data_IF_504086026431
#
_entry.id   IF_504086026431
#
_cell.length_a   1.000
_cell.length_b   1.000
_cell.length_c   1.000
_cell.angle_alpha   90.00
_cell.angle_beta   90.00
_cell.angle_gamma   90.00
#
_symmetry.space_group_name_H-M   'P 1'
#
loop_
_entity.id
_entity.type
_entity.pdbx_description
1 polymer ?
#
# COMPACT_ATOMS: atom_id res chain seq x y z
N UNK A 1 13.81 30.88 31.03
CA UNK A 1 13.44 29.83 30.39
C UNK A 1 14.17 29.42 29.50
N UNK A 2 14.45 28.30 29.00
CA UNK A 2 15.30 27.95 27.73
C UNK A 2 13.78 27.55 27.14
N UNK A 3 13.63 27.91 26.34
CA UNK A 3 12.70 27.36 24.91
C UNK A 3 13.27 26.34 24.13
N UNK A 4 12.91 25.26 23.99
CA UNK A 4 13.11 24.05 23.41
C UNK A 4 12.06 24.03 21.92
N UNK A 5 12.93 24.35 20.85
CA UNK A 5 12.13 24.73 19.47
C UNK A 5 12.21 23.27 18.63
N UNK A 6 11.11 22.67 18.19
CA UNK A 6 11.20 21.56 17.46
C UNK A 6 10.80 21.80 16.03
N UNK A 7 11.17 21.39 14.99
CA UNK A 7 10.04 21.39 13.50
C UNK A 7 10.86 20.13 12.92
N UNK A 8 9.31 19.92 12.11
CA UNK A 8 9.80 18.39 11.15
C UNK A 8 10.55 19.01 10.43
N UNK A 9 10.93 17.10 10.19
CA UNK A 9 11.97 17.11 9.13
C UNK A 9 11.34 16.33 8.07
N UNK A 10 9.76 15.70 8.00
CA UNK A 10 9.44 15.37 7.13
C UNK A 10 7.50 14.89 7.75
N UNK A 11 6.94 15.16 6.76
CA UNK A 11 5.75 14.46 7.28
C UNK A 11 5.17 13.53 5.97
N UNK A 12 4.34 12.24 6.26
CA UNK A 12 3.89 11.12 5.52
C UNK A 12 2.37 11.49 6.19
N UNK A 13 2.04 11.08 4.21
CA UNK A 13 -0.02 11.70 4.58
C UNK A 13 -0.03 10.05 3.63
N UNK A 14 -1.18 9.46 4.24
CA UNK A 14 -2.04 8.43 2.92
C UNK A 14 -3.19 9.13 2.68
N UNK A 15 -3.11 9.32 1.09
CA UNK A 15 -4.54 9.41 0.79
C UNK A 15 -4.58 8.43 -0.54
N UNK A 16 -6.32 8.68 -0.38
CA UNK A 16 -7.13 7.31 -1.23
C UNK A 16 -8.47 8.45 -1.74
N UNK A 17 -8.90 7.77 -2.80
CA UNK A 17 -10.00 8.61 -3.20
C UNK A 17 -11.10 7.77 -3.22
N UNK A 18 -11.54 6.93 -2.27
CA UNK A 18 -12.33 6.14 -1.66
C UNK A 18 -13.44 7.42 -0.72
N UNK A 19 -12.49 8.06 -0.29
CA UNK A 19 -13.19 9.19 1.40
C UNK A 19 -13.35 10.18 0.52
N UNK A 20 -14.25 10.86 1.60
CA UNK A 20 -14.96 12.11 1.34
C UNK A 20 -13.58 13.56 1.25
N UNK A 21 -12.90 13.02 2.12
CA UNK A 21 -12.11 14.03 2.68
C UNK A 21 -10.57 13.60 1.38
N UNK A 22 -10.55 13.08 0.60
CA UNK A 22 -9.24 12.33 0.23
C UNK A 22 -8.18 11.70 0.65
N UNK A 23 -8.26 11.42 2.22
CA UNK A 23 -7.35 11.37 3.47
C UNK A 23 -7.36 9.54 3.58
N UNK A 24 -6.61 8.70 4.37
CA UNK A 24 -7.27 7.86 4.11
C UNK A 24 -6.40 7.36 5.82
N UNK A 25 -7.87 6.80 6.61
CA UNK A 25 -7.53 6.70 7.75
C UNK A 25 -7.50 5.39 8.28
N UNK A 26 -7.34 4.82 7.59
CA UNK A 26 -7.17 3.34 7.66
C UNK A 26 -5.51 2.20 7.70
N UNK A 27 -4.69 3.15 7.33
CA UNK A 27 -3.53 2.91 7.96
C UNK A 27 -2.66 3.53 9.02
N UNK A 28 -2.23 2.84 10.22
CA UNK A 28 -1.17 3.05 10.79
C UNK A 28 0.46 2.97 10.28
N UNK A 29 1.05 3.97 11.12
CA UNK A 29 2.61 3.74 10.67
C UNK A 29 3.37 3.78 11.68
N UNK A 30 3.91 2.53 12.16
CA UNK A 30 4.70 2.66 13.36
C UNK A 30 6.08 2.22 12.93
N UNK A 31 7.00 2.87 14.15
CA UNK A 31 8.40 3.03 14.32
C UNK A 31 9.42 1.69 14.31
N UNK A 32 9.81 1.73 13.33
CA UNK A 32 10.56 -0.20 13.32
C UNK A 32 11.41 -0.15 14.82
N UNK A 33 11.98 -1.00 15.19
CA UNK A 33 12.99 -0.97 16.61
C UNK A 33 14.24 -0.26 16.35
N UNK A 34 14.84 -0.33 14.98
CA UNK A 34 16.25 0.22 14.58
C UNK A 34 15.66 2.02 13.91
N UNK A 35 14.58 1.78 13.77
CA UNK A 35 13.89 3.42 13.69
C UNK A 35 13.94 4.26 14.76
N UNK A 36 13.38 3.44 15.79
CA UNK A 36 13.33 3.92 17.29
C UNK A 36 14.58 4.50 17.90
N UNK A 37 15.86 3.13 17.79
CA UNK A 37 16.98 3.43 18.11
C UNK A 37 17.75 4.57 17.15
N UNK A 38 17.17 4.52 16.26
CA UNK A 38 17.90 6.14 15.06
C UNK A 38 17.35 7.16 15.17
N UNK A 39 16.29 7.07 15.98
CA UNK A 39 15.58 8.30 16.50
C UNK A 39 16.32 8.90 17.75
N UNK A 40 15.72 7.99 18.56
CA UNK A 40 16.72 8.22 20.10
C UNK A 40 17.90 8.41 20.16
N UNK A 41 18.61 8.48 19.20
CA UNK A 41 20.11 8.34 18.88
C UNK A 41 20.53 9.93 18.39
N UNK A 42 19.52 10.57 18.02
CA UNK A 42 19.54 11.54 17.19
C UNK A 42 18.79 12.82 18.02
N UNK A 43 17.90 12.22 18.67
CA UNK A 43 16.80 12.74 19.82
C UNK A 43 15.86 13.36 19.12
N UNK A 44 15.58 12.65 17.85
CA UNK A 44 14.06 12.77 16.91
C UNK A 44 12.73 12.59 18.03
N UNK A 45 11.82 12.66 17.32
CA UNK A 45 10.35 12.48 17.87
C UNK A 45 9.61 12.17 16.69
N UNK A 46 8.95 10.71 16.92
CA UNK A 46 7.87 10.03 15.98
C UNK A 46 6.76 10.62 16.92
N UNK A 47 5.63 11.53 15.54
CA UNK A 47 4.46 12.13 16.00
C UNK A 47 3.62 11.18 15.40
N UNK A 48 1.97 9.72 15.30
CA UNK A 48 1.57 9.50 14.42
C UNK A 48 0.44 10.14 14.26
N UNK A 49 0.11 10.50 13.73
CA UNK A 49 -1.55 10.82 13.03
C UNK A 49 -2.22 10.26 12.55
N UNK A 50 -3.91 10.86 12.93
CA UNK A 50 -4.89 9.83 12.01
C UNK A 50 -4.77 9.28 10.51
N UNK A 51 -3.86 10.10 9.54
CA UNK A 51 -3.43 9.90 8.05
C UNK A 51 -2.05 9.84 7.96
N UNK A 52 -1.22 9.09 9.04
CA UNK A 52 0.44 8.97 8.44
C UNK A 52 0.89 9.55 9.75
N UNK A 53 1.70 10.29 9.66
CA UNK A 53 3.10 10.46 10.53
C UNK A 53 3.86 11.84 10.96
N UNK A 54 4.56 12.16 11.54
CA UNK A 54 5.59 13.25 11.22
C UNK A 54 7.00 12.92 12.14
N UNK A 55 8.25 13.49 11.54
CA UNK A 55 8.94 13.13 12.08
C UNK A 55 9.72 14.54 12.60
N UNK A 56 10.26 14.85 13.94
CA UNK A 56 10.65 16.20 14.06
C UNK A 56 11.88 16.40 15.09
N UNK A 57 12.62 17.43 14.82
CA UNK A 57 14.27 17.05 15.74
C UNK A 57 14.07 18.73 16.33
N UNK A 58 14.97 18.42 17.19
CA UNK A 58 15.09 19.67 18.00
C UNK A 58 16.05 20.41 17.01
N UNK A 59 15.85 22.23 16.88
CA UNK A 59 16.29 22.89 16.48
C UNK A 59 16.78 24.02 17.08
N UNK A 60 18.15 24.59 16.33
CA UNK A 60 17.82 26.01 17.32
C UNK A 60 18.45 27.29 15.79
N UNK A 61 17.34 28.25 16.25
CA UNK A 61 17.10 29.10 14.65
C UNK A 61 18.58 30.39 15.24
N UNK A 62 19.66 30.19 13.86
CA UNK A 62 20.68 30.84 13.33
C UNK A 62 20.56 31.47 12.04
N UNK A 63 20.85 32.93 12.15
CA UNK A 63 20.53 33.94 10.97
C UNK A 63 19.29 33.63 10.30
N UNK A 64 17.91 33.61 11.02
CA UNK A 64 16.68 33.03 10.30
C UNK A 64 16.54 31.86 9.77
N UNK A 65 17.61 30.99 10.12
CA UNK A 65 17.92 29.45 9.37
C UNK A 65 18.04 28.31 11.00
N UNK A 66 16.79 27.23 10.63
CA UNK A 66 16.32 26.32 12.13
C UNK A 66 17.70 25.76 11.43
N UNK A 67 18.79 24.81 12.41
CA UNK A 67 19.61 23.97 12.23
C UNK A 67 19.38 22.93 13.29
N UNK A 68 19.59 21.88 12.51
CA UNK A 68 19.51 20.62 13.45
C UNK A 68 19.79 20.42 14.22
N UNK A 69 20.12 20.07 15.66
CA UNK A 69 21.11 20.08 16.82
C UNK A 69 21.76 18.66 17.02
N UNK A 70 21.72 17.71 16.14
CA UNK A 70 22.13 16.78 16.05
C UNK A 70 21.84 16.40 14.58
N UNK A 71 23.17 16.77 13.21
CA UNK A 71 23.05 16.20 12.07
C UNK A 71 22.99 14.91 12.11
N UNK A 72 21.85 14.34 10.92
CA UNK A 72 21.81 13.04 11.03
C UNK A 72 23.18 13.21 9.97
N UNK A 73 23.75 12.18 9.48
CA UNK A 73 24.71 11.38 9.20
C UNK A 73 24.14 11.09 7.26
N UNK A 74 24.79 11.06 6.03
CA UNK A 74 24.73 10.83 4.74
C UNK A 74 24.52 9.10 5.28
N UNK A 75 23.60 8.89 4.39
CA UNK A 75 22.68 6.97 4.58
C UNK A 75 21.73 7.07 5.92
N UNK A 76 21.48 8.00 6.69
CA UNK A 76 20.48 7.70 7.96
C UNK A 76 19.05 7.44 7.15
N UNK A 77 18.69 6.29 7.69
CA UNK A 77 17.19 5.80 7.50
C UNK A 77 16.37 5.60 8.29
N UNK A 78 14.96 6.06 8.02
CA UNK A 78 13.76 5.92 8.85
C UNK A 78 12.85 4.92 8.37
N UNK A 79 13.02 3.94 8.84
CA UNK A 79 11.89 2.79 8.79
C UNK A 79 10.76 2.70 9.38
N UNK A 80 9.68 3.00 8.90
CA UNK A 80 8.42 2.32 9.49
C UNK A 80 6.85 1.13 9.26
N UNK A 81 6.88 0.14 9.99
CA UNK A 81 5.71 -1.18 9.33
C UNK A 81 4.46 0.23 9.37
N UNK A 82 3.83 -0.25 8.16
CA UNK A 82 2.03 0.04 8.16
C UNK A 82 1.42 -1.24 8.40
N UNK A 83 0.74 -0.75 9.14
CA UNK A 83 -0.28 -1.40 9.83
C UNK A 83 -1.66 -1.06 9.16
N UNK A 84 -2.79 -2.15 8.68
CA UNK A 84 -4.38 -2.00 8.23
C UNK A 84 -4.92 -1.97 9.73
N UNK A 85 -5.51 -0.51 9.96
CA UNK A 85 -6.69 -0.75 10.95
C UNK A 85 -7.96 -1.69 11.08
N UNK A 86 -8.27 -1.61 9.48
CA UNK A 86 -9.07 -2.54 8.84
C UNK A 86 -8.81 -3.80 8.58
N UNK A 87 -9.73 -4.76 7.91
CA UNK A 87 -9.45 -5.74 7.79
C UNK A 87 -9.84 -6.25 6.10
N UNK A 88 -11.37 -4.85 5.73
CA UNK A 88 -11.73 -4.65 4.55
C UNK A 88 -11.04 -3.79 3.82
N UNK A 89 -9.84 -3.27 3.92
CA UNK A 89 -8.97 -2.09 3.42
C UNK A 89 -8.63 -2.88 1.82
N UNK A 90 -8.35 -3.99 1.77
CA UNK A 90 -8.09 -4.59 0.26
C UNK A 90 -9.46 -4.80 -0.51
N UNK A 91 -10.25 -4.80 -0.08
CA UNK A 91 -11.64 -4.92 -0.79
C UNK A 91 -12.31 -3.69 -1.68
N UNK A 92 -12.04 -2.61 -0.69
CA UNK A 92 -12.55 -1.19 -1.51
C UNK A 92 -11.20 -0.39 -2.10
N UNK A 93 -10.15 -0.89 -1.81
CA UNK A 93 -8.69 -0.59 -2.59
C UNK A 93 -8.45 -1.35 -3.96
N UNK A 94 -8.19 -0.43 -4.92
CA UNK A 94 -7.35 -1.67 -6.12
C UNK A 94 -5.95 -1.80 -5.34
N UNK A 95 -6.27 -3.22 -5.16
CA UNK A 95 -4.84 -3.90 -4.88
C UNK A 95 -4.78 -5.30 -5.45
N UNK A 96 -3.92 -6.35 -5.88
CA UNK A 96 -3.81 -7.12 -6.16
C UNK A 96 -4.07 -8.07 -4.67
N UNK A 97 -5.38 -8.52 -4.59
CA UNK A 97 -6.03 -9.78 -4.15
C UNK A 97 -5.30 -10.81 -4.05
N UNK A 98 -4.61 -11.63 -5.11
CA UNK A 98 -3.88 -12.38 -5.27
C UNK A 98 -2.58 -13.11 -5.13
N UNK A 99 -1.99 -11.28 -4.95
CA UNK A 99 -0.65 -11.35 -3.91
C UNK A 99 -0.17 -12.40 -3.46
N UNK A 100 1.13 -13.36 -3.68
CA UNK A 100 1.91 -13.79 -2.70
C UNK A 100 1.95 -13.20 -1.63
N UNK A 101 1.38 -14.35 -0.30
CA UNK A 101 1.79 -14.06 1.32
C UNK A 101 2.49 -13.50 1.66
N UNK A 102 3.96 -13.88 1.27
CA UNK A 102 5.12 -13.34 1.56
C UNK A 102 5.63 -11.77 0.74
N UNK A 103 4.29 -11.46 -0.22
CA UNK A 103 4.35 -9.56 -0.73
C UNK A 103 3.85 -8.86 -0.11
N UNK A 104 4.39 -7.82 0.66
CA UNK A 104 3.89 -7.03 1.14
C UNK A 104 4.70 -5.43 0.55
N UNK A 105 3.91 -4.15 0.27
CA UNK A 105 4.42 -2.89 0.05
C UNK A 105 5.28 -2.02 0.86
N UNK A 106 6.22 -2.36 -0.43
CA UNK A 106 7.68 -1.04 -0.08
C UNK A 106 7.38 0.12 -0.72
N UNK A 107 7.34 1.07 -0.15
CA UNK A 107 7.89 2.66 -0.65
C UNK A 107 9.11 3.30 0.11
N UNK A 108 9.11 4.03 -0.69
CA UNK A 108 10.52 4.86 -0.51
C UNK A 108 10.79 6.22 -1.25
N UNK A 109 11.73 6.79 -0.71
CA UNK A 109 12.40 8.27 -1.88
C UNK A 109 13.28 8.15 -2.04
N UNK A 110 13.37 6.97 -2.49
CA UNK A 110 14.81 6.74 -3.66
C UNK A 110 14.43 7.12 -5.36
N UNK A 111 12.65 6.94 -5.11
CA UNK A 111 12.29 6.69 -6.90
C UNK A 111 12.03 8.72 -6.94
N UNK A 112 12.56 9.08 -8.04
CA UNK A 112 11.71 10.49 -8.54
C UNK A 112 10.80 10.06 -8.93
N UNK A 113 10.01 10.54 -7.80
CA UNK A 113 8.10 10.40 -8.27
C UNK A 113 7.68 11.67 -7.40
N UNK A 114 7.21 12.52 -8.37
CA UNK A 114 6.63 14.11 -8.07
C UNK A 114 5.34 14.02 -8.61
N UNK A 115 4.67 14.38 -7.43
CA UNK A 115 2.62 14.78 -7.96
C UNK A 115 2.65 15.99 -9.04
N UNK A 116 1.36 16.44 -9.45
CA UNK A 116 1.37 17.57 -10.35
C UNK A 116 1.17 18.85 -9.16
N UNK A 117 0.75 18.80 -8.14
CA UNK A 117 1.35 19.56 -7.24
C UNK A 117 2.42 19.74 -6.08
N UNK A 118 3.55 19.00 -6.68
CA UNK A 118 5.13 19.24 -6.71
C UNK A 118 5.42 18.99 -5.58
N UNK A 119 4.52 17.77 -4.68
CA UNK A 119 4.72 17.04 -3.54
C UNK A 119 5.35 15.65 -3.89
N UNK A 120 6.96 15.22 -3.30
CA UNK A 120 7.59 13.96 -3.62
C UNK A 120 5.94 12.83 -3.14
N UNK A 121 6.11 11.66 -4.02
CA UNK A 121 5.54 10.38 -3.79
C UNK A 121 6.28 9.42 -3.35
N UNK A 122 5.87 8.33 -3.00
CA UNK A 122 6.73 7.33 -2.36
C UNK A 122 6.61 6.24 -3.20
N UNK A 123 5.88 6.37 -3.92
CA UNK A 123 5.15 5.55 -4.92
C UNK A 123 5.86 4.78 -6.23
N UNK A 124 6.03 3.54 -6.51
CA UNK A 124 7.30 3.19 -7.31
C UNK A 124 6.54 3.33 -9.25
N UNK A 125 5.49 3.48 -9.08
CA UNK A 125 4.90 3.90 -10.47
C UNK A 125 4.53 5.43 -11.06
N UNK A 126 5.95 5.68 -11.97
CA UNK A 126 5.98 6.98 -11.96
C UNK A 126 4.55 7.23 -13.35
N UNK A 127 4.07 6.85 -13.50
CA UNK A 127 2.79 6.94 -14.53
C UNK A 127 1.44 7.39 -13.59
N UNK A 128 1.13 6.03 -13.48
CA UNK A 128 -0.28 6.33 -12.66
C UNK A 128 0.39 6.95 -10.93
N UNK A 129 1.30 7.04 -10.89
CA UNK A 129 1.44 8.01 -9.43
C UNK A 129 0.27 7.00 -8.31
N UNK A 130 0.27 6.27 -8.28
CA UNK A 130 -0.90 5.64 -7.16
C UNK A 130 -0.26 4.01 -6.99
N UNK A 131 -0.29 3.76 -5.88
CA UNK A 131 -0.11 2.31 -5.45
C UNK A 131 -0.37 1.17 -6.45
N UNK A 132 0.07 0.55 -6.46
CA UNK A 132 0.01 -0.62 -7.48
C UNK A 132 1.18 -2.18 -6.96
N UNK A 133 1.02 -3.24 -8.29
CA UNK A 133 2.06 -3.86 -8.05
C UNK A 133 3.24 -3.68 -8.10
N UNK A 134 3.45 -2.92 -8.60
CA UNK A 134 5.00 -2.21 -9.02
C UNK A 134 5.91 -1.72 -7.83
N UNK A 135 5.39 -1.42 -5.92
CA UNK A 135 5.59 -1.09 -5.10
C UNK A 135 5.21 -2.84 -3.96
N UNK A 136 5.21 -3.93 -4.77
CA UNK A 136 4.96 -5.14 -4.40
C UNK A 136 6.63 -5.47 -4.21
N UNK A 137 6.94 -5.99 -2.87
CA UNK A 137 8.02 -7.00 -2.45
C UNK A 137 8.37 -8.37 -1.61
N UNK A 138 8.83 -9.31 -2.13
CA UNK A 138 8.58 -10.39 -1.29
C UNK A 138 9.41 -10.04 0.28
N UNK A 139 8.50 -10.33 1.55
CA UNK A 139 9.45 -9.87 2.47
C UNK A 139 10.02 -11.37 3.64
N UNK A 140 11.11 -11.60 3.95
CA UNK A 140 12.04 -12.50 4.69
C UNK A 140 12.25 -12.13 5.90
N UNK A 141 12.30 -12.85 6.83
CA UNK A 141 12.19 -12.92 8.31
C UNK A 141 13.44 -14.48 8.86
N UNK A 142 14.23 -14.48 9.37
CA UNK A 142 15.07 -15.50 9.84
C UNK A 142 16.32 -15.97 9.31
N UNK A 143 15.73 -16.06 8.05
CA UNK A 143 16.45 -16.68 6.95
C UNK A 143 16.05 -16.67 5.69
N UNK A 144 17.38 -16.34 4.77
CA UNK A 144 17.27 -16.95 3.07
C UNK A 144 17.30 -18.37 2.65
N UNK A 145 16.89 -18.85 1.49
CA UNK A 145 17.14 -19.63 0.87
C UNK A 145 17.30 -19.74 -0.45
N UNK A 146 17.97 -20.51 -1.45
CA UNK A 146 17.91 -20.14 -2.76
C UNK A 146 18.25 -21.39 -3.51
N UNK A 147 17.50 -22.23 -4.50
CA UNK A 147 18.39 -23.42 -4.76
C UNK A 147 18.61 -23.46 -6.24
N UNK A 148 19.46 -23.85 -7.01
CA UNK A 148 20.44 -23.41 -7.92
C UNK A 148 21.29 -24.43 -8.47
N UNK A 149 20.39 -25.10 -10.13
CA UNK A 149 20.81 -25.84 -10.74
C UNK A 149 22.15 -25.75 -11.50
N UNK A 150 22.83 -26.21 -11.48
CA UNK A 150 24.47 -26.05 -12.68
C UNK A 150 25.61 -26.96 -12.39
N UNK A 151 26.41 -27.62 -13.39
CA UNK A 151 26.75 -28.62 -13.58
C UNK A 151 28.49 -28.80 -13.08
N UNK A 152 28.63 -27.25 -12.92
CA UNK A 152 30.08 -26.71 -12.82
C UNK A 152 30.28 -27.57 -11.09
N UNK A 153 31.78 -27.60 -10.63
CA UNK A 153 32.58 -27.98 -9.74
C UNK A 153 31.91 -27.14 -8.53
N UNK A 154 31.99 -25.91 -8.62
CA UNK A 154 32.03 -25.18 -7.38
C UNK A 154 30.97 -24.32 -7.74
N UNK A 155 29.92 -23.31 -6.81
CA UNK A 155 29.56 -22.23 -7.06
C UNK A 155 29.32 -21.14 -6.12
N UNK A 156 29.64 -19.89 -6.26
CA UNK A 156 29.73 -18.69 -5.40
C UNK A 156 28.16 -17.75 -5.43
N UNK A 157 27.59 -17.64 -4.35
CA UNK A 157 26.58 -16.66 -4.18
C UNK A 157 26.97 -15.77 -3.44
N UNK A 158 25.75 -14.70 -3.46
CA UNK A 158 26.48 -13.22 -2.59
C UNK A 158 25.01 -12.56 -2.09
N UNK A 159 25.09 -12.56 -1.24
CA UNK A 159 23.56 -11.68 -0.43
C UNK A 159 23.70 -10.28 -0.09
N UNK A 160 23.36 -9.07 -0.84
CA UNK A 160 24.15 -8.25 -0.49
C UNK A 160 22.90 -7.19 -0.01
N UNK A 161 22.98 -6.58 1.24
CA UNK A 161 22.08 -5.26 1.62
C UNK A 161 22.26 -3.83 1.14
N UNK A 162 21.79 -3.63 0.21
CA UNK A 162 21.72 -2.48 -0.56
C UNK A 162 22.16 -1.40 0.28
N UNK A 163 21.26 -1.02 1.14
CA UNK A 163 21.45 0.30 1.92
C UNK A 163 22.15 0.35 3.05
N UNK A 164 22.69 -0.62 3.67
CA UNK A 164 23.74 -1.03 4.83
C UNK A 164 25.09 -1.40 4.27
N UNK A 165 24.76 -1.65 3.25
CA UNK A 165 26.51 -2.47 2.97
C UNK A 165 26.85 -3.87 3.68
N UNK A 166 26.05 -4.45 4.17
CA UNK A 166 26.18 -5.84 5.23
C UNK A 166 26.36 -6.60 3.88
N UNK A 167 26.90 -7.50 3.64
CA UNK A 167 26.87 -8.76 2.50
C UNK A 167 27.37 -9.93 3.95
N UNK A 168 26.69 -10.81 2.83
CA UNK A 168 27.13 -12.30 3.20
C UNK A 168 27.19 -13.23 1.84
N UNK A 169 28.34 -14.57 1.80
CA UNK A 169 29.09 -14.60 0.71
C UNK A 169 28.82 -16.40 1.09
N UNK A 170 28.58 -17.27 0.32
CA UNK A 170 28.56 -18.85 0.51
C UNK A 170 29.70 -19.28 -0.92
N UNK A 171 30.39 -20.15 -0.54
CA UNK A 171 30.76 -20.83 -1.81
C UNK A 171 30.53 -22.21 -1.70
N UNK A 172 29.33 -23.31 -2.47
CA UNK A 172 29.46 -24.38 -2.27
C UNK A 172 29.88 -25.74 -3.38
N UNK A 173 30.24 -26.50 -3.29
CA UNK A 173 30.65 -28.01 -4.02
C UNK A 173 29.41 -28.62 -4.70
N UNK A 174 29.16 -28.95 -5.56
CA UNK A 174 28.43 -29.30 -6.53
C UNK A 174 28.05 -30.63 -5.56
N UNK A 175 26.99 -31.22 -5.42
CA UNK A 175 26.34 -32.46 -5.02
C UNK A 175 24.92 -32.85 -5.92
N UNK A 176 24.97 -33.54 -6.96
CA UNK A 176 23.99 -33.61 -8.24
C UNK A 176 23.42 -32.27 -9.05
N UNK A 177 23.94 -32.42 -9.07
CA UNK A 177 24.06 -30.65 -10.03
C UNK A 177 23.21 -29.49 -9.37
N UNK A 178 22.90 -29.46 -7.81
CA UNK A 178 22.21 -29.28 -7.17
C UNK A 178 22.74 -28.04 -6.27
N UNK A 179 22.62 -27.29 -5.97
CA UNK A 179 23.26 -26.02 -4.90
C UNK A 179 22.18 -25.52 -3.48
N UNK A 180 21.83 -25.45 -2.68
CA UNK A 180 21.38 -25.02 -1.81
C UNK A 180 21.99 -24.34 -0.93
N UNK A 181 21.89 -22.79 -1.09
CA UNK A 181 22.00 -21.46 -0.58
C UNK A 181 21.23 -21.20 0.87
N UNK A 182 21.84 -20.78 2.23
CA UNK A 182 20.79 -20.87 3.36
C UNK A 182 21.94 -19.92 4.19
N UNK A 183 21.09 -18.22 4.29
CA UNK A 183 21.70 -17.05 5.24
C UNK A 183 20.87 -17.22 5.87
N UNK A 184 21.27 -16.59 7.44
CA UNK A 184 20.89 -16.53 8.58
C UNK A 184 20.60 -15.68 8.71
N UNK A 185 19.49 -14.44 8.97
CA UNK A 185 19.38 -13.50 8.71
C UNK A 185 18.62 -12.57 10.49
N UNK A 186 18.66 -13.80 11.39
CA UNK A 186 18.55 -13.54 12.79
C UNK A 186 19.08 -12.20 13.29
N UNK A 187 20.27 -11.75 12.66
CA UNK A 187 21.23 -10.61 13.04
C UNK A 187 21.41 -9.67 12.27
N UNK A 188 20.56 -10.28 11.26
CA UNK A 188 20.91 -9.12 9.99
C UNK A 188 20.63 -7.85 10.18
N UNK A 189 20.60 -6.69 9.72
CA UNK A 189 19.86 -5.75 9.67
C UNK A 189 18.73 -5.64 8.84
N UNK A 190 17.54 -4.40 9.27
CA UNK A 190 16.67 -4.92 8.19
C UNK A 190 17.19 -3.83 6.89
N UNK A 191 16.24 -3.99 5.85
CA UNK A 191 16.53 -3.45 4.53
C UNK A 191 16.69 -4.52 3.45
N UNK A 192 16.67 -3.45 2.24
CA UNK A 192 16.56 -4.43 1.16
C UNK A 192 17.72 -5.45 0.90
N UNK A 193 17.28 -6.06 0.35
CA UNK A 193 18.63 -6.96 -0.57
C UNK A 193 18.48 -8.03 -1.68
N UNK A 194 19.55 -7.70 -2.19
CA UNK A 194 19.80 -8.55 -3.74
C UNK A 194 20.71 -10.02 -3.32
N UNK A 195 20.28 -10.92 -4.02
CA UNK A 195 20.68 -12.00 -3.94
C UNK A 195 21.22 -12.42 -5.21
N UNK A 196 23.18 -12.86 -5.18
CA UNK A 196 23.11 -13.18 -6.75
C UNK A 196 23.93 -14.79 -6.76
N UNK A 197 24.05 -15.06 -8.01
CA UNK A 197 24.56 -16.36 -8.02
C UNK A 197 26.00 -16.24 -9.27
N UNK A 198 26.96 -16.24 -9.09
CA UNK A 198 28.26 -16.56 -10.04
C UNK A 198 27.85 -14.55 -10.51
N UNK A 199 28.06 -13.53 -10.15
CA UNK A 199 27.12 -12.31 -10.03
C UNK A 199 26.14 -11.97 -10.69
N UNK A 200 25.56 -12.43 -11.26
CA UNK A 200 23.68 -12.68 -11.48
C UNK A 200 22.84 -12.74 -11.13
N UNK A 201 22.02 -11.86 -10.48
CA UNK A 201 20.85 -11.41 -9.94
C UNK A 201 20.15 -12.31 -10.24
N UNK A 202 19.63 -12.73 -9.18
CA UNK A 202 18.49 -13.90 -9.19
C UNK A 202 17.39 -14.09 -8.14
N UNK A 203 17.17 -13.01 -6.93
CA UNK A 203 16.44 -12.57 -6.33
C UNK A 203 16.77 -11.08 -5.52
N UNK A 204 15.32 -10.33 -4.80
CA UNK A 204 15.16 -9.40 -4.73
C UNK A 204 14.06 -9.57 -3.80
N UNK A 205 14.47 -8.98 -2.07
CA UNK A 205 13.75 -8.88 -0.98
C UNK A 205 14.12 -7.67 -0.13
N UNK A 206 12.86 -8.24 0.88
CA UNK A 206 12.75 -7.03 2.02
C UNK A 206 13.31 -7.78 3.21
N UNK A 207 14.24 -7.49 4.31
CA UNK A 207 14.69 -8.31 5.38
C UNK A 207 13.75 -7.52 6.30
N UNK A 208 13.12 -7.87 7.22
CA UNK A 208 12.42 -7.66 8.46
C UNK A 208 12.42 -8.41 9.24
N UNK A 209 12.15 -7.56 10.89
CA UNK A 209 12.02 -9.08 12.03
C UNK A 209 10.97 -9.16 11.88
N UNK A 210 10.99 -10.73 13.15
CA UNK A 210 9.94 -11.39 12.54
C UNK A 210 8.56 -11.06 13.17
N UNK A 211 9.19 -10.08 14.48
CA UNK A 211 7.11 -9.61 15.16
C UNK A 211 7.26 -8.34 14.10
N UNK A 212 7.94 -7.89 14.19
CA UNK A 212 7.16 -6.64 12.77
C UNK A 212 6.64 -7.38 11.07
N UNK A 213 7.08 -7.96 10.79
CA UNK A 213 6.49 -8.96 9.63
C UNK A 213 4.62 -9.84 9.98
N UNK A 214 4.78 -10.13 11.31
CA UNK A 214 3.28 -10.90 11.70
C UNK A 214 1.96 -10.06 11.02
N UNK A 215 1.77 -8.68 11.00
CA UNK A 215 0.64 -8.11 10.82
C UNK A 215 1.02 -6.45 10.13
N UNK A 216 2.16 -6.82 9.07
CA UNK A 216 2.75 -6.03 8.19
C UNK A 216 1.54 -5.96 7.08
N UNK A 217 1.16 -4.82 6.78
CA UNK A 217 0.62 -4.25 5.18
C UNK A 217 1.66 -3.95 4.28
N UNK A 218 2.90 -3.45 5.11
CA UNK A 218 4.34 -2.39 4.11
C UNK A 218 4.88 -2.24 4.90
N UNK A 219 6.18 -1.85 4.32
CA UNK A 219 6.86 -0.85 4.83
C UNK A 219 7.22 0.84 4.39
N UNK A 220 7.51 1.42 4.70
CA UNK A 220 7.96 2.57 4.31
C UNK A 220 9.44 3.07 4.89
N UNK A 221 10.14 3.51 4.02
CA UNK A 221 11.33 4.13 4.47
C UNK A 221 12.15 4.88 3.71
N UNK A 222 12.44 6.24 4.81
CA UNK A 222 12.46 7.67 4.27
C UNK A 222 14.01 7.52 4.49
N UNK A 223 15.11 7.83 3.71
CA UNK A 223 16.14 7.49 3.20
C UNK A 223 16.62 9.63 3.36
N UNK A 224 17.61 9.59 3.70
CA UNK A 224 18.48 11.40 4.13
C UNK A 224 20.08 10.63 3.50
N UNK A 225 19.99 11.33 1.71
CA UNK A 225 21.60 11.14 1.43
C UNK A 225 21.45 12.57 0.75
N UNK A 226 22.89 12.92 0.68
CA UNK A 226 23.03 14.13 -0.22
C UNK A 226 22.81 14.01 -1.39
N UNK A 227 22.53 13.04 -2.17
CA UNK A 227 22.69 12.70 -3.58
C UNK A 227 21.07 12.78 -3.81
N UNK A 228 20.22 12.80 -2.84
CA UNK A 228 19.02 13.09 -3.44
C UNK A 228 18.34 14.51 -4.23
N UNK A 229 17.61 14.02 -4.87
CA UNK A 229 17.06 15.62 -4.91
C UNK A 229 16.46 16.42 -4.09
N UNK A 230 16.20 17.76 -4.87
CA UNK A 230 16.29 18.69 -3.47
C UNK A 230 14.79 18.60 -2.82
N UNK A 231 13.60 18.24 -3.70
CA UNK A 231 12.52 17.90 -2.73
C UNK A 231 11.93 16.62 -2.68
N UNK A 232 13.29 15.94 -2.03
CA UNK A 232 13.22 15.18 -0.80
C UNK A 232 14.00 15.48 0.64
N UNK A 233 14.97 16.37 0.03
CA UNK A 233 15.87 16.36 1.15
C UNK A 233 15.34 17.58 1.77
N UNK A 234 15.38 16.56 2.99
CA UNK A 234 14.99 17.73 4.87
C UNK A 234 16.25 18.09 5.43
N UNK A 235 17.36 17.69 5.19
CA UNK A 235 18.57 18.37 5.36
C UNK A 235 19.50 19.24 4.55
N UNK A 236 19.60 20.45 4.86
CA UNK A 236 20.89 20.49 4.26
C UNK A 236 21.87 20.47 4.86
N UNK A 237 23.32 21.47 3.25
CA UNK A 237 25.21 20.90 3.70
C UNK A 237 25.51 21.48 4.99
N UNK A 238 24.70 22.81 4.95
CA UNK A 238 24.66 23.89 6.33
C UNK A 238 24.03 23.27 7.98
N UNK A 239 23.27 22.24 7.89
CA UNK A 239 22.41 21.63 8.54
C UNK A 239 21.09 22.13 9.01
N UNK A 240 21.11 23.51 7.90
CA UNK A 240 19.53 23.79 7.91
C UNK A 240 18.30 22.34 7.64
N UNK A 241 17.16 23.12 8.29
CA UNK A 241 16.25 21.98 7.96
C UNK A 241 15.07 22.76 7.08
N UNK A 242 14.49 21.85 6.07
CA UNK A 242 13.53 22.26 5.36
C UNK A 242 11.87 21.06 5.50
N UNK A 243 10.92 21.02 5.83
CA UNK A 243 9.92 20.05 5.74
C UNK A 243 9.69 19.75 4.62
N UNK A 244 9.65 18.84 4.55
CA UNK A 244 9.45 17.81 3.42
C UNK A 244 7.97 16.79 3.67
N UNK A 245 7.14 17.26 2.55
CA UNK A 245 5.42 16.41 2.67
C UNK A 245 5.56 15.07 1.50
N UNK A 246 5.45 14.16 2.13
CA UNK A 246 5.67 12.84 1.31
C UNK A 246 4.61 12.32 1.47
N UNK A 247 3.48 11.66 0.14
CA UNK A 247 2.34 11.62 0.24
C UNK A 247 2.63 9.66 -0.88
N UNK A 248 1.44 8.70 -0.14
CA UNK A 248 0.97 7.51 -1.07
C UNK A 248 -0.21 7.75 -0.90
N UNK A 249 -0.52 7.59 -2.65
CA UNK A 249 -1.94 7.56 -2.82
C UNK A 249 -2.13 6.42 -3.44
N UNK A 250 -3.61 5.69 -2.75
CA UNK A 250 -4.09 4.39 -3.03
C UNK A 250 -5.86 5.04 -4.08
N UNK A 251 -5.75 4.11 -5.02
CA UNK A 251 -7.10 4.09 -5.56
C UNK A 251 -8.14 3.28 -5.03
N UNK A 252 -9.57 3.91 -5.04
CA UNK A 252 -10.41 2.70 -4.72
C UNK A 252 -11.00 1.88 -5.80
N UNK A 253 -11.29 1.00 -5.13
CA UNK A 253 -11.93 -0.10 -6.56
C UNK A 253 -12.64 0.10 -7.29
N UNK A 254 -13.18 -0.25 -8.21
CA UNK A 254 -13.78 -0.34 -8.97
C UNK A 254 -14.80 -1.55 -9.30
N UNK A 255 -16.17 -1.19 -9.14
CA UNK A 255 -16.47 -3.09 -9.02
C UNK A 255 -18.10 -3.14 -10.42
N UNK A 256 -18.71 -4.04 -10.61
CA UNK A 256 -19.91 -4.30 -11.21
C UNK A 256 -21.00 -4.54 -9.80
N UNK A 257 -21.78 -3.31 -10.09
CA UNK A 257 -23.08 -3.69 -8.76
C UNK A 257 -24.12 -4.97 -9.17
N UNK A 258 -24.33 -5.73 -8.17
CA UNK A 258 -25.05 -7.07 -8.87
C UNK A 258 -26.15 -7.03 -7.60
N UNK A 259 -27.50 -6.73 -8.13
CA UNK A 259 -28.16 -6.66 -7.75
C UNK A 259 -28.96 -8.20 -7.86
N UNK A 260 -29.10 -9.09 -6.31
CA UNK A 260 -30.02 -10.09 -6.20
C UNK A 260 -31.09 -10.07 -5.63
N UNK A 261 -32.46 -9.58 -6.60
CA UNK A 261 -33.42 -9.20 -6.13
C UNK A 261 -34.68 -10.40 -5.76
N UNK A 262 -34.89 -11.24 -4.69
CA UNK A 262 -35.79 -12.46 -4.26
C UNK A 262 -37.36 -11.90 -3.97
N UNK A 263 -38.03 -12.81 -4.59
CA UNK A 263 -39.49 -12.43 -4.94
C UNK A 263 -40.00 -13.31 -3.93
N UNK A 264 -40.04 -13.15 -2.38
CA UNK A 264 -40.58 -13.75 -1.74
C UNK A 264 -42.10 -12.96 -1.15
N UNK A 265 -42.46 -11.99 -1.68
CA UNK A 265 -43.84 -11.18 -1.22
C UNK A 265 -44.75 -10.94 -2.17
N UNK A 266 -44.25 -10.81 -3.28
CA UNK A 266 -45.10 -10.06 -4.53
C UNK A 266 -44.60 -10.93 -5.73
N UNK A 267 -45.70 -12.38 -5.50
CA UNK A 267 -45.50 -13.32 -6.35
C UNK A 267 -45.84 -12.72 -7.88
N UNK A 268 -46.67 -11.45 -7.94
CA UNK A 268 -47.15 -11.04 -9.10
C UNK A 268 -46.09 -10.67 -10.16
N UNK A 269 -44.99 -9.95 -9.91
CA UNK A 269 -44.22 -9.12 -10.27
C UNK A 269 -43.61 -10.21 -11.42
N UNK A 270 -43.23 -10.48 -12.42
CA UNK A 270 -42.75 -10.76 -13.82
C UNK A 270 -41.48 -10.55 -14.67
N UNK A 271 -41.17 -8.80 -14.27
CA UNK A 271 -39.52 -7.97 -14.42
C UNK A 271 -39.50 -7.30 -13.37
N UNK A 272 -38.40 -6.96 -13.42
CA UNK A 272 -38.01 -5.82 -13.09
C UNK A 272 -37.04 -4.72 -13.87
N UNK A 273 -36.96 -3.65 -13.71
CA UNK A 273 -35.84 -2.74 -13.92
C UNK A 273 -35.18 -1.75 -12.98
N UNK A 274 -33.70 -1.65 -12.90
CA UNK A 274 -33.02 -0.81 -12.29
C UNK A 274 -32.13 0.13 -13.04
N UNK A 275 -32.06 1.63 -12.54
CA UNK A 275 -31.43 2.13 -13.00
C UNK A 275 -31.46 3.43 -12.27
N UNK A 276 -30.62 4.53 -12.20
CA UNK A 276 -30.51 5.70 -12.24
C UNK A 276 -30.63 7.03 -13.31
N UNK A 277 -31.53 7.52 -13.02
CA UNK A 277 -31.74 8.75 -14.16
C UNK A 277 -31.44 10.08 -13.71
N UNK A 278 -31.41 10.12 -12.54
CA UNK A 278 -30.87 11.96 -12.38
C UNK A 278 -29.33 11.94 -11.98
N UNK A 279 -28.80 12.73 -12.19
CA UNK A 279 -26.95 13.10 -12.51
C UNK A 279 -26.65 12.22 -13.54
N UNK A 280 -25.34 11.63 -13.05
CA UNK A 280 -24.87 10.32 -14.25
C UNK A 280 -25.58 9.42 -14.00
N UNK A 281 -26.18 8.74 -15.36
CA UNK A 281 -26.53 7.66 -15.37
C UNK A 281 -25.92 6.11 -15.31
N UNK A 282 -26.77 5.34 -14.27
CA UNK A 282 -26.17 4.12 -14.09
C UNK A 282 -27.33 2.98 -14.49
N UNK A 283 -27.13 2.34 -15.85
CA UNK A 283 -27.32 1.12 -16.29
C UNK A 283 -27.34 0.15 -15.48
N UNK A 284 -28.39 -1.03 -15.31
CA UNK A 284 -28.71 -2.65 -15.24
C UNK A 284 -28.85 -2.88 -16.48
N UNK A 285 -28.26 -4.33 -16.65
CA UNK A 285 -28.65 -5.22 -17.73
C UNK A 285 -28.90 -6.71 -16.63
N UNK A 286 -30.10 -7.33 -17.45
CA UNK A 286 -30.24 -8.55 -16.32
C UNK A 286 -29.37 -9.85 -16.82
N UNK A 287 -29.09 -10.36 -15.86
CA UNK A 287 -28.26 -11.37 -15.83
C UNK A 287 -28.54 -12.49 -16.39
N UNK A 288 -28.06 -13.76 -17.41
CA UNK A 288 -28.43 -15.07 -17.64
C UNK A 288 -28.63 -16.12 -16.51
N UNK A 289 -29.14 -17.20 -16.40
CA UNK A 289 -28.88 -17.99 -15.27
C UNK A 289 -29.63 -17.70 -13.95
N UNK A 290 -30.26 -16.35 -13.93
CA UNK A 290 -31.03 -16.64 -12.64
C UNK A 290 -31.76 -17.47 -11.90
N UNK A 291 -31.88 -17.87 -10.71
CA UNK A 291 -32.75 -18.75 -10.13
C UNK A 291 -34.22 -18.48 -10.34
N UNK A 292 -34.76 -19.49 -10.01
CA UNK A 292 -36.80 -19.48 -10.15
C UNK A 292 -37.05 -18.55 -8.65
N UNK A 293 -37.61 -17.40 -9.02
CA UNK A 293 -37.89 -16.66 -8.07
C UNK A 293 -36.88 -15.33 -7.91
N UNK A 294 -36.03 -15.18 -8.37
CA UNK A 294 -34.64 -14.18 -8.13
C UNK A 294 -34.81 -13.63 -10.11
N UNK A 295 -34.29 -12.33 -9.71
CA UNK A 295 -33.76 -11.30 -10.91
C UNK A 295 -32.84 -10.93 -10.31
N UNK A 296 -31.62 -10.96 -11.39
CA UNK A 296 -30.61 -10.48 -11.23
C UNK A 296 -30.08 -10.01 -12.37
N UNK A 297 -29.61 -8.03 -11.69
CA UNK A 297 -29.50 -7.39 -12.74
C UNK A 297 -28.31 -6.87 -12.04
N UNK A 298 -26.76 -6.33 -13.15
CA UNK A 298 -25.43 -5.89 -13.08
C UNK A 298 -25.45 -4.66 -13.95
N UNK A 299 -24.61 -3.94 -13.25
CA UNK A 299 -24.42 -2.83 -13.39
C UNK A 299 -23.73 -2.98 -15.09
N UNK A 300 -23.56 -2.15 -16.67
CA UNK A 300 -23.33 -1.95 -17.08
C UNK A 300 -22.10 -1.95 -17.37
N UNK A 301 -21.39 -1.16 -16.77
CA UNK A 301 -19.82 -0.32 -16.20
C UNK A 301 -19.48 -0.87 -14.87
N UNK A 302 -18.17 -1.36 -14.51
CA UNK A 302 -17.63 -0.69 -13.07
C UNK A 302 -18.05 0.37 -12.70
N UNK A 303 -18.21 0.42 -11.08
CA UNK A 303 -18.29 1.75 -10.31
C UNK A 303 -17.14 1.70 -9.46
N UNK A 304 -16.82 3.23 -9.63
CA UNK A 304 -15.70 2.58 -8.11
C UNK A 304 -16.53 3.35 -6.71
N UNK A 305 -16.18 2.65 -5.51
CA UNK A 305 -16.81 2.52 -4.36
C UNK A 305 -16.06 3.64 -3.94
N UNK A 306 -16.99 4.08 -3.30
CA UNK A 306 -17.23 5.10 -2.36
C UNK A 306 -17.82 5.36 -1.27
N UNK A 307 -17.09 6.09 0.01
CA UNK A 307 -17.86 6.38 1.11
C UNK A 307 -18.63 6.97 1.34
N UNK A 308 -19.26 8.01 0.63
CA UNK A 308 -20.71 8.66 0.02
C UNK A 308 -21.50 7.81 -0.93
N UNK A 309 -22.75 7.09 -0.70
CA UNK A 309 -23.59 6.59 -0.89
C UNK A 309 -24.34 7.20 -2.12
N UNK A 310 -23.94 6.43 -3.32
CA UNK A 310 -24.37 7.06 -4.89
C UNK A 310 -26.55 6.83 -4.36
N UNK A 311 -27.19 7.61 -4.26
CA UNK A 311 -28.33 7.82 -4.23
C UNK A 311 -29.06 7.62 -5.83
N UNK A 312 -30.10 7.53 -5.44
CA UNK A 312 -31.32 7.92 -6.89
C UNK A 312 -31.24 6.32 -7.56
N UNK A 313 -30.74 5.37 -7.26
CA UNK A 313 -30.62 3.98 -7.57
C UNK A 313 -32.16 3.48 -7.73
N UNK A 314 -33.06 3.42 -8.69
CA UNK A 314 -34.66 2.94 -8.68
C UNK A 314 -34.61 1.55 -9.18
N UNK A 315 -35.85 0.93 -8.53
CA UNK A 315 -36.35 -0.84 -8.38
C UNK A 315 -37.48 -0.56 -9.26
N UNK A 316 -38.04 -0.86 -10.28
CA UNK A 316 -39.27 -0.65 -10.98
C UNK A 316 -39.52 -2.35 -11.27
N UNK A 317 -40.73 -2.26 -11.11
CA UNK A 317 -41.53 -3.69 -12.16
C UNK A 317 -42.14 -3.45 -13.23
N UNK A 318 -42.08 -3.94 -14.31
CA UNK A 318 -42.60 -4.25 -15.35
C UNK A 318 -43.31 -3.24 -16.53
N UNK A 319 -44.50 -2.77 -15.51
CA UNK A 319 -44.79 -1.64 -15.99
C UNK A 319 -44.38 -0.37 -15.23
N UNK A 320 -42.81 -0.06 -15.11
CA UNK A 320 -42.67 1.28 -14.42
C UNK A 320 -42.87 1.34 -13.76
N UNK A 321 -43.47 0.67 -12.41
CA UNK A 321 -44.39 1.49 -11.20
C UNK A 321 -42.84 1.21 -10.26
N UNK A 322 -42.68 2.59 -9.36
CA UNK A 322 -41.52 3.03 -8.67
C UNK A 322 -41.89 1.39 -7.80
N UNK A 323 -40.93 0.67 -7.15
CA UNK A 323 -41.02 -0.14 -5.82
C UNK A 323 -40.03 0.39 -4.74
N UNK A 324 -39.30 0.40 -4.99
CA UNK A 324 -37.63 1.32 -4.22
C UNK A 324 -37.16 2.03 -4.57
N UNK A 325 -37.39 3.10 -4.21
CA UNK A 325 -36.85 4.85 -4.64
C UNK A 325 -35.01 4.61 -4.53
N UNK A 326 -34.58 4.32 -3.57
CA UNK A 326 -33.37 4.29 -3.27
C UNK A 326 -32.47 3.02 -2.97
N UNK A 327 -32.18 2.27 -3.89
CA UNK A 327 -31.36 0.69 -3.72
C UNK A 327 -29.97 0.99 -2.72
N UNK A 328 -29.86 -0.11 -2.20
CA UNK A 328 -28.82 0.38 -1.14
C UNK A 328 -27.30 -0.18 -2.02
N UNK A 329 -26.51 0.61 -1.52
CA UNK A 329 -25.38 0.29 -2.35
C UNK A 329 -24.61 -1.09 -1.73
N UNK A 330 -23.91 -1.41 -2.48
CA UNK A 330 -22.44 -2.51 -2.03
C UNK A 330 -21.91 -2.31 -0.66
N UNK A 331 -22.11 -3.79 0.09
CA UNK A 331 -20.82 -3.73 1.41
C UNK A 331 -19.65 -3.89 1.02
N UNK A 332 -18.51 -3.79 1.19
CA UNK A 332 -17.68 -4.07 1.66
C UNK A 332 -17.10 -5.57 1.77
N UNK A 333 -17.88 -6.28 2.44
CA UNK A 333 -17.61 -7.86 2.81
C UNK A 333 -17.94 -8.55 1.24
N UNK A 334 -18.62 -7.81 0.52
CA UNK A 334 -19.00 -8.82 -0.48
C UNK A 334 -18.64 -8.30 -1.89
N UNK A 335 -17.20 -8.91 -2.07
CA UNK A 335 -16.66 -8.42 -3.52
C UNK A 335 -16.18 -10.04 -3.82
N UNK A 336 -16.50 -10.13 -5.15
CA UNK A 336 -16.38 -11.27 -5.76
C UNK A 336 -15.76 -11.33 -6.98
N UNK A 337 -14.45 -12.26 -7.08
CA UNK A 337 -14.07 -12.59 -8.87
C UNK A 337 -14.69 -13.07 -9.17
N UNK A 338 -15.49 -13.02 -10.57
CA UNK A 338 -15.78 -14.13 -11.48
C UNK A 338 -15.88 -13.94 -13.08
N UNK A 339 -14.83 -14.86 -13.52
CA UNK A 339 -13.82 -14.34 -14.50
C UNK A 339 -13.42 -12.95 -14.80
N UNK A 340 -13.34 -12.01 -15.71
CA UNK A 340 -12.62 -10.83 -15.96
C UNK A 340 -13.26 -9.76 -14.96
N UNK A 341 -14.34 -10.20 -14.66
CA UNK A 341 -15.42 -9.02 -13.68
C UNK A 341 -14.98 -8.98 -12.05
N UNK A 342 -15.09 -8.58 -11.57
CA UNK A 342 -15.23 -8.27 -9.98
C UNK A 342 -16.43 -7.26 -9.34
N UNK A 343 -17.31 -8.07 -9.07
CA UNK A 343 -18.84 -7.87 -8.37
C UNK A 343 -18.75 -8.03 -7.15
N UNK A 344 -19.80 -6.60 -6.76
CA UNK A 344 -20.45 -6.43 -5.63
C UNK A 344 -21.54 -6.82 -5.43
N UNK A 345 -22.01 -7.74 -4.61
CA UNK A 345 -23.46 -8.50 -4.78
C UNK A 345 -23.98 -7.78 -3.56
N UNK A 346 -25.40 -7.39 -3.82
CA UNK A 346 -26.50 -6.88 -3.42
C UNK A 346 -27.80 -7.54 -2.94
N UNK A 347 -28.26 -7.63 -1.88
CA UNK A 347 -29.35 -8.94 -1.78
C UNK A 347 -30.30 -7.90 -1.10
N UNK A 348 -31.86 -7.69 -2.01
CA UNK A 348 -33.27 -7.20 -1.79
C UNK A 348 -34.15 -8.17 -1.82
N UNK A 349 -35.00 -8.47 -1.03
CA UNK A 349 -35.95 -8.84 -0.85
C UNK A 349 -37.39 -8.22 -1.31
N UNK A 350 -38.63 -8.72 -1.92
CA UNK A 350 -39.52 -7.83 -2.75
C UNK A 350 -40.75 -8.76 -2.54
#
# INVERSE_FOLDING_TARGET
>A
MIQIKYKALFDLEFLHSFYTSGKCPDIEMVPTAECTYTMQRFGLKFLPTDFGGKLFAKVKTVNNKDLINNPLPNGATFSFILKLKTSVFENFTELNLTKPRTNHYYFNNLVNNVSADGFPLLVANTTSKIVSDADLLPFISNSFSYTHSSTVATVNSELDFIDSGEQFSQSLDNYNNVFNFTYDLKTAKEGRIKFFVEGVEKAAAYVIAPIDNADAFGVVEIFYNDALPAAYQFQQADNAIETKSYKITFTNRATKWRYIVTKQFNQAITGISIGKTNGTPINFTAQPGAPAGQFVMASNNALPLKEAPVAGIKLRDQANKLIIANLPNPSFNLVKREGADTFSDILITI
#
